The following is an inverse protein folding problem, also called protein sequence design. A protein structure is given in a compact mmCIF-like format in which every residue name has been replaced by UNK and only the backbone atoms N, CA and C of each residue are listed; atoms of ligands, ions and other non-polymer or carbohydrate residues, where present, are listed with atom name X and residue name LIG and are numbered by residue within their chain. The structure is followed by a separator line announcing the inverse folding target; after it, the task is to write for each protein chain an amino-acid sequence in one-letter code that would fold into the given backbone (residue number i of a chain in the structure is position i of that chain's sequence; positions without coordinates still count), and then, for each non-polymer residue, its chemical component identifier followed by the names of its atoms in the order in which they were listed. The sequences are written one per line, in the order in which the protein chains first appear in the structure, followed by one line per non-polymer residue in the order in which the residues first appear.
data_IF_009877548241
#
_entry.id   IF_009877548241
#
_cell.length_a   1.000
_cell.length_b   1.000
_cell.length_c   1.000
_cell.angle_alpha   90.00
_cell.angle_beta   90.00
_cell.angle_gamma   90.00
#
_symmetry.space_group_name_H-M   'P 1'
#
loop_
_entity.id
_entity.type
_entity.pdbx_description
1 polymer ?
#
# COMPACT_ATOMS: atom_id res chain seq x y z
N UNK A 1 -8.16 12.02 17.25
CA UNK A 1 -8.13 11.04 16.97
C UNK A 1 -6.91 10.24 16.17
N UNK A 2 -5.68 10.13 16.78
CA UNK A 2 -4.41 10.13 16.66
C UNK A 2 -4.16 8.85 15.57
N UNK A 3 -3.63 9.13 14.45
CA UNK A 3 -3.59 8.67 12.86
C UNK A 3 -2.09 8.20 13.11
N UNK A 4 -1.96 6.66 13.84
CA UNK A 4 -0.76 6.18 14.56
C UNK A 4 -0.23 5.95 12.68
N UNK A 5 0.20 7.09 12.06
CA UNK A 5 1.45 6.54 10.86
C UNK A 5 2.85 5.55 11.87
N UNK A 6 3.32 4.48 11.03
CA UNK A 6 4.75 4.24 11.07
C UNK A 6 4.93 4.89 11.84
N UNK A 7 5.85 4.94 12.88
CA UNK A 7 7.21 6.01 13.21
C UNK A 7 8.40 5.38 12.37
N UNK A 8 8.66 7.08 11.57
CA UNK A 8 10.07 7.14 10.97
C UNK A 8 11.29 6.08 11.09
N UNK A 9 11.19 6.10 12.38
CA UNK A 9 12.47 5.38 12.72
C UNK A 9 12.51 3.50 12.81
N UNK A 10 11.33 3.32 13.09
CA UNK A 10 10.53 1.91 12.73
C UNK A 10 10.91 1.12 11.36
N UNK A 11 10.83 2.26 10.26
CA UNK A 11 11.04 1.84 9.06
C UNK A 11 12.60 2.25 8.70
N UNK A 12 13.25 2.77 9.02
CA UNK A 12 14.68 2.82 9.05
C UNK A 12 15.23 1.60 9.53
N UNK A 13 14.98 1.01 10.71
CA UNK A 13 15.45 0.14 11.62
C UNK A 13 15.23 -1.41 10.87
N UNK A 14 13.79 -1.63 10.21
CA UNK A 14 13.55 -2.65 9.12
C UNK A 14 14.43 -2.88 7.98
N UNK A 15 14.39 -1.39 7.36
CA UNK A 15 15.40 -1.18 6.33
C UNK A 15 17.29 -1.83 6.37
N UNK A 16 17.59 -1.35 7.74
CA UNK A 16 18.51 -1.89 8.24
C UNK A 16 18.63 -3.25 8.49
N UNK A 17 17.30 -3.81 9.60
CA UNK A 17 17.38 -5.20 9.79
C UNK A 17 17.35 -6.13 8.07
N UNK A 18 16.96 -5.58 7.54
CA UNK A 18 16.78 -6.46 6.01
C UNK A 18 18.19 -6.39 5.51
N UNK A 19 18.63 -4.83 4.82
CA UNK A 19 20.35 -5.01 4.97
C UNK A 19 21.11 -6.11 5.54
N UNK A 20 21.48 -5.68 6.70
CA UNK A 20 22.51 -6.97 7.61
C UNK A 20 21.94 -8.23 7.37
N UNK A 21 20.18 -8.88 7.16
CA UNK A 21 19.92 -10.33 7.05
C UNK A 21 20.63 -10.32 5.95
N UNK A 22 20.35 -9.72 4.48
CA UNK A 22 20.60 -10.30 3.63
C UNK A 22 22.17 -10.68 3.37
N UNK A 23 23.09 -9.59 3.67
CA UNK A 23 24.69 -9.60 3.79
C UNK A 23 24.82 -11.05 4.62
N UNK A 24 24.21 -11.15 6.12
CA UNK A 24 24.32 -12.26 6.53
C UNK A 24 24.39 -13.64 5.38
N UNK A 25 22.85 -13.54 5.12
CA UNK A 25 22.36 -14.75 4.46
C UNK A 25 23.08 -15.34 2.86
N UNK A 26 23.31 -13.67 2.34
CA UNK A 26 24.14 -14.42 1.41
C UNK A 26 25.39 -15.16 1.42
N UNK A 27 26.15 -14.15 2.40
CA UNK A 27 27.59 -14.49 2.79
C UNK A 27 28.06 -16.38 3.01
N UNK A 28 26.45 -16.68 3.91
CA UNK A 28 26.08 -18.04 4.64
C UNK A 28 26.04 -18.83 3.65
N UNK A 29 25.37 -18.72 2.71
CA UNK A 29 24.88 -19.50 1.36
C UNK A 29 26.04 -19.80 0.18
N UNK A 30 26.95 -18.77 0.58
CA UNK A 30 28.05 -18.79 -0.48
C UNK A 30 29.23 -19.64 0.23
N UNK A 31 29.50 -19.30 1.80
CA UNK A 31 30.57 -19.54 2.43
C UNK A 31 30.35 -21.03 3.11
N UNK A 32 29.17 -21.41 3.46
CA UNK A 32 28.89 -22.61 4.51
C UNK A 32 28.55 -22.20 5.84
N UNK A 33 27.71 -22.85 6.70
CA UNK A 33 27.10 -22.36 7.57
C UNK A 33 28.34 -22.35 9.15
N UNK A 34 28.90 -23.37 8.64
CA UNK A 34 29.57 -23.63 10.14
C UNK A 34 31.30 -22.68 9.69
N UNK A 35 31.88 -22.36 8.60
CA UNK A 35 32.67 -21.34 8.50
C UNK A 35 32.09 -19.74 8.55
N UNK A 36 31.46 -20.00 8.57
CA UNK A 36 30.37 -18.32 8.71
C UNK A 36 29.92 -18.43 10.36
N UNK A 37 29.82 -19.48 11.57
CA UNK A 37 29.82 -19.13 12.60
C UNK A 37 30.92 -19.01 13.36
N UNK A 38 32.42 -19.59 12.69
CA UNK A 38 33.67 -19.32 13.34
C UNK A 38 33.89 -17.63 13.29
N UNK A 39 33.39 -16.97 12.53
CA UNK A 39 33.71 -15.85 12.34
C UNK A 39 32.89 -14.79 11.99
N UNK A 40 31.35 -15.11 12.89
CA UNK A 40 30.16 -14.44 12.58
C UNK A 40 30.90 -12.87 13.33
N UNK A 41 31.15 -12.73 14.52
CA UNK A 41 31.39 -11.57 15.01
C UNK A 41 32.00 -10.60 14.07
N UNK A 42 33.57 -11.10 13.28
CA UNK A 42 34.31 -9.98 12.35
C UNK A 42 33.41 -9.53 11.27
N UNK A 43 32.33 -10.79 10.89
CA UNK A 43 31.36 -10.64 9.89
C UNK A 43 30.28 -9.47 10.02
N UNK A 44 29.41 -9.52 11.32
CA UNK A 44 28.99 -8.72 12.07
C UNK A 44 29.40 -7.15 11.95
N UNK A 45 30.66 -7.22 12.82
CA UNK A 45 31.48 -5.73 12.68
C UNK A 45 31.18 -4.77 11.38
N UNK A 46 31.66 -5.57 10.10
CA UNK A 46 31.90 -5.45 8.89
C UNK A 46 30.56 -5.14 8.51
N UNK A 47 29.43 -5.86 8.14
CA UNK A 47 28.22 -5.29 7.92
C UNK A 47 27.54 -3.99 8.68
N UNK A 48 27.90 -4.15 9.73
CA UNK A 48 27.61 -2.68 10.89
C UNK A 48 28.30 -1.27 9.81
N UNK A 49 29.90 -1.88 9.74
CA UNK A 49 30.17 -0.38 9.44
C UNK A 49 30.12 -0.29 7.86
N UNK A 50 29.86 -1.41 6.90
CA UNK A 50 29.31 -0.99 5.56
C UNK A 50 27.35 -1.01 5.70
N UNK A 51 27.07 -0.93 6.81
CA UNK A 51 25.45 -0.12 6.92
C UNK A 51 25.47 1.21 7.01
N UNK A 52 26.81 1.87 6.74
CA UNK A 52 26.66 3.73 7.22
C UNK A 52 26.57 4.06 5.88
N UNK A 53 27.08 3.57 4.79
CA UNK A 53 26.83 4.17 3.32
C UNK A 53 25.54 4.14 2.97
N UNK A 54 24.69 3.01 3.21
CA UNK A 54 23.27 2.58 2.89
C UNK A 54 22.60 4.01 3.57
N UNK A 55 22.71 3.81 4.93
CA UNK A 55 22.06 4.81 5.83
C UNK A 55 22.01 6.71 5.19
N UNK A 56 23.30 7.02 4.67
CA UNK A 56 23.40 8.44 3.94
C UNK A 56 22.84 8.12 2.81
N UNK A 57 23.09 7.08 1.99
CA UNK A 57 21.88 6.81 0.77
C UNK A 57 20.75 7.08 1.39
N UNK A 58 19.62 6.44 2.25
CA UNK A 58 18.56 6.47 2.14
C UNK A 58 18.16 8.27 2.65
N UNK A 59 19.27 8.51 3.56
CA UNK A 59 18.61 10.10 3.64
C UNK A 59 18.96 11.22 2.52
N UNK A 60 20.19 10.78 1.82
CA UNK A 60 20.19 11.58 0.68
C UNK A 60 19.22 11.63 -0.43
N UNK A 61 18.35 10.31 -0.70
CA UNK A 61 17.12 10.13 -1.45
C UNK A 61 15.99 10.35 -0.87
N UNK A 62 16.01 10.64 0.83
CA UNK A 62 14.48 11.05 1.20
C UNK A 62 13.77 9.94 0.90
N UNK A 63 14.41 8.63 1.18
CA UNK A 63 13.41 7.37 1.26
C UNK A 63 12.76 7.12 1.86
N UNK A 64 12.40 8.03 3.29
CA UNK A 64 11.45 7.92 4.28
C UNK A 64 10.24 9.28 4.27
N UNK A 65 10.75 10.11 3.45
CA UNK A 65 9.85 11.52 2.99
C UNK A 65 8.08 11.11 3.00
N UNK A 66 8.03 9.94 2.43
CA UNK A 66 6.59 9.78 1.69
C UNK A 66 5.83 8.76 2.92
N UNK A 67 4.69 9.39 3.24
CA UNK A 67 3.30 8.29 3.88
C UNK A 67 3.70 6.81 3.30
N UNK A 68 4.19 5.93 3.98
CA UNK A 68 4.06 4.64 3.27
C UNK A 68 2.94 4.11 2.81
N UNK A 69 1.75 4.27 3.35
CA UNK A 69 0.22 4.43 2.95
C UNK A 69 -0.36 4.70 1.68
N UNK A 70 0.74 5.79 0.79
CA UNK A 70 0.65 6.37 -0.73
C UNK A 70 2.12 5.70 -1.61
N UNK A 71 2.68 4.68 -1.20
CA UNK A 71 3.93 4.21 -1.69
C UNK A 71 3.68 4.13 -2.94
N UNK A 72 4.28 5.50 -3.99
CA UNK A 72 4.31 5.08 -5.09
C UNK A 72 5.44 4.23 -6.18
N UNK A 73 5.34 4.00 -7.71
CA UNK A 73 6.18 3.51 -7.94
C UNK A 73 7.61 4.41 -7.90
N UNK A 74 7.70 5.87 -7.25
CA UNK A 74 9.10 6.96 -7.19
C UNK A 74 9.50 6.08 -5.73
N UNK A 75 8.94 5.47 -5.08
CA UNK A 75 9.46 5.22 -3.97
C UNK A 75 9.73 4.00 -3.86
N UNK A 76 9.59 2.92 -4.46
CA UNK A 76 10.34 2.11 -5.00
C UNK A 76 11.75 2.62 -5.90
N UNK A 77 12.05 3.66 -6.35
CA UNK A 77 13.18 4.19 -7.15
C UNK A 77 13.88 4.76 -6.38
N UNK A 78 13.06 5.49 -5.38
CA UNK A 78 14.16 6.13 -4.60
C UNK A 78 15.07 5.25 -3.53
N UNK A 79 14.04 3.96 -3.07
CA UNK A 79 14.74 2.93 -2.53
C UNK A 79 16.27 2.44 -3.45
N UNK A 80 15.67 1.80 -4.39
CA UNK A 80 16.57 1.85 -5.83
C UNK A 80 17.60 2.78 -5.81
N UNK A 81 17.99 3.56 -5.88
CA UNK A 81 18.81 4.85 -5.91
C UNK A 81 19.59 4.53 -4.69
N UNK A 82 19.05 4.72 -3.40
CA UNK A 82 19.52 4.90 -2.15
C UNK A 82 20.60 3.25 -2.21
N UNK A 83 20.07 1.95 -2.57
CA UNK A 83 20.81 0.76 -2.03
C UNK A 83 21.61 0.78 -3.18
N UNK A 84 21.92 1.07 -4.32
CA UNK A 84 22.82 1.36 -5.46
C UNK A 84 23.81 2.74 -5.24
N UNK A 85 23.22 3.77 -4.35
CA UNK A 85 24.67 4.68 -3.81
C UNK A 85 25.79 3.99 -2.81
N UNK A 86 24.42 3.24 -2.09
CA UNK A 86 25.38 2.28 -0.59
C UNK A 86 26.27 1.33 -1.35
N UNK A 87 25.82 0.40 -2.15
CA UNK A 87 26.31 -0.44 -2.56
C UNK A 87 28.41 -0.03 -3.45
N UNK A 88 28.10 1.11 -4.31
CA UNK A 88 29.14 2.06 -4.94
C UNK A 88 29.84 2.09 -3.86
N UNK A 89 29.09 3.09 -2.74
CA UNK A 89 30.36 3.84 -1.84
C UNK A 89 31.24 2.66 -0.56
N UNK A 90 30.23 1.39 -0.99
CA UNK A 90 30.47 0.29 0.10
C UNK A 90 31.98 -0.67 -0.98
N UNK A 91 31.68 -0.69 -1.74
CA UNK A 91 32.60 -0.99 -2.95
C UNK A 91 33.79 -0.53 -2.43
N UNK A 92 33.64 1.00 -2.99
CA UNK A 92 34.83 2.08 -3.08
C UNK A 92 35.56 1.76 -1.87
N UNK A 93 34.92 1.70 -0.64
CA UNK A 93 35.39 1.90 1.08
C UNK A 93 36.31 0.53 1.31
N UNK A 94 36.18 -1.11 0.55
CA UNK A 94 36.43 -1.71 0.74
C UNK A 94 38.16 -1.62 -0.27
N UNK A 95 37.91 -0.88 -1.07
CA UNK A 95 38.88 -1.17 -2.30
C UNK A 95 40.41 -0.20 -1.80
N UNK A 96 39.94 0.83 -0.34
CA UNK A 96 40.08 1.74 -0.16
C UNK A 96 41.14 1.19 1.40
N UNK A 97 40.36 0.45 2.15
CA UNK A 97 40.45 -0.42 3.38
C UNK A 97 41.15 -1.41 2.99
N UNK A 98 41.86 -2.17 2.21
CA UNK A 98 42.34 -3.59 1.84
C UNK A 98 43.51 -3.57 3.41
N UNK A 99 43.59 -2.74 3.65
CA UNK A 99 44.90 -2.91 5.13
C UNK A 99 44.37 -2.59 6.10
N UNK A 100 43.00 -2.97 5.93
CA UNK A 100 42.27 -2.80 7.77
C UNK A 100 42.51 -4.15 8.22
N UNK A 101 43.37 -4.77 9.84
CA UNK A 101 43.05 -6.34 10.51
C UNK A 101 41.82 -6.31 10.88
N UNK A 102 40.58 -5.07 11.23
CA UNK A 102 39.40 -5.52 11.68
C UNK A 102 38.45 -5.68 11.02
N UNK A 103 38.80 -5.48 9.67
CA UNK A 103 37.32 -5.58 8.63
C UNK A 103 38.12 -6.26 7.65
N UNK A 104 36.83 -7.73 7.39
CA UNK A 104 36.94 -8.50 6.91
C UNK A 104 36.29 -8.03 5.13
N UNK A 105 37.64 -8.95 4.37
CA UNK A 105 36.90 -8.65 2.85
C UNK A 105 35.93 -8.86 2.79
N UNK A 106 34.86 -8.52 2.22
CA UNK A 106 33.49 -9.19 1.42
C UNK A 106 34.26 -9.32 -0.09
N UNK A 107 33.75 -10.38 -1.03
CA UNK A 107 33.91 -10.99 -2.16
C UNK A 107 32.83 -9.56 -3.05
N UNK A 108 33.14 -9.30 -4.32
CA UNK A 108 32.54 -8.25 -4.70
C UNK A 108 31.22 -8.58 -5.50
N UNK A 109 31.40 -9.83 -5.89
CA UNK A 109 30.49 -10.74 -5.93
C UNK A 109 29.29 -11.01 -5.03
N UNK A 110 29.33 -11.23 -3.82
CA UNK A 110 28.65 -11.25 -2.40
C UNK A 110 27.96 -9.63 -2.12
N UNK A 111 28.87 -9.06 -2.10
CA UNK A 111 28.20 -7.56 -1.92
C UNK A 111 26.84 -7.15 -3.20
N UNK A 112 27.32 -7.48 -4.15
CA UNK A 112 26.58 -7.32 -5.35
C UNK A 112 25.01 -8.23 -4.93
N UNK A 113 24.93 -9.68 -4.75
CA UNK A 113 24.20 -10.41 -4.69
C UNK A 113 23.44 -9.82 -2.99
N UNK A 114 24.37 -9.54 -2.14
CA UNK A 114 23.40 -8.93 -0.97
C UNK A 114 22.91 -8.01 -0.93
N UNK A 115 23.08 -7.09 -1.95
CA UNK A 115 22.35 -5.30 -2.33
C UNK A 115 21.25 -5.74 -3.07
N UNK A 116 20.96 -6.79 -4.28
CA UNK A 116 20.03 -7.20 -4.94
C UNK A 116 18.92 -7.66 -4.17
N UNK A 117 19.16 -8.11 -3.06
CA UNK A 117 18.46 -9.34 -2.42
C UNK A 117 17.70 -7.94 -1.34
N UNK A 118 18.87 -7.59 -0.48
CA UNK A 118 17.77 -6.35 0.45
C UNK A 118 16.59 -5.23 -0.66
N UNK A 119 17.24 -5.36 -1.76
CA UNK A 119 16.82 -4.39 -2.49
C UNK A 119 15.18 -5.11 -2.71
N UNK A 120 15.31 -6.54 -3.50
CA UNK A 120 13.92 -6.74 -3.09
C UNK A 120 12.72 -6.96 -2.22
N UNK A 121 13.79 -7.35 -1.07
CA UNK A 121 13.29 -7.36 0.42
C UNK A 121 12.30 -6.24 0.76
N UNK A 122 12.95 -5.08 0.21
CA UNK A 122 12.86 -3.93 0.69
C UNK A 122 11.22 -3.82 -0.46
N UNK A 123 11.37 -3.82 -1.31
CA UNK A 123 10.19 -3.74 -2.21
C UNK A 123 9.12 -4.60 -1.87
N UNK A 124 9.49 -6.03 -1.75
CA UNK A 124 8.23 -6.70 -1.24
C UNK A 124 7.38 -6.53 0.14
N UNK A 125 8.67 -5.89 1.54
CA UNK A 125 7.90 -5.79 2.50
C UNK A 125 7.19 -4.11 2.14
N UNK A 126 7.35 -2.94 1.48
CA UNK A 126 6.38 -1.92 1.03
C UNK A 126 5.71 -2.13 0.50
N UNK A 127 5.66 -3.28 -0.83
CA UNK A 127 4.42 -3.30 -1.01
C UNK A 127 3.22 -4.50 -0.01
N UNK A 128 3.59 -5.01 0.08
CA UNK A 128 3.13 -6.04 1.79
C UNK A 128 2.57 -4.95 2.79
N UNK A 129 3.01 -4.33 3.22
CA UNK A 129 2.58 -3.14 4.25
C UNK A 129 1.21 -2.20 3.49
N UNK A 130 1.53 -1.90 2.25
CA UNK A 130 0.29 -0.96 1.70
C UNK A 130 -0.44 -2.37 1.24
N UNK A 131 -0.47 -3.54 0.56
CA UNK A 131 -1.88 -4.06 0.79
C UNK A 131 -2.57 -4.31 2.25
N UNK A 132 -1.50 -4.64 3.44
CA UNK A 132 -1.94 -4.91 4.48
C UNK A 132 -2.98 -4.11 5.23
N UNK A 133 -2.22 -2.73 4.81
CA UNK A 133 -2.82 -1.51 5.27
C UNK A 133 -4.39 -1.22 4.33
N UNK A 134 -4.37 -1.36 3.36
CA UNK A 134 -5.68 -1.30 2.29
C UNK A 134 -6.10 -2.34 2.75
N UNK A 135 -6.27 -3.41 2.68
CA UNK A 135 -7.25 -4.59 2.80
C UNK A 135 -7.72 -4.64 4.99
N UNK A 136 -6.91 -4.21 5.76
CA UNK A 136 -7.36 -3.69 7.08
C UNK A 136 -8.32 -2.77 7.44
N UNK A 137 -7.76 -1.58 6.87
CA UNK A 137 -8.13 -0.76 7.36
C UNK A 137 -9.34 -0.14 6.30
N UNK A 138 -9.24 -0.07 5.25
CA UNK A 138 -10.00 0.33 4.17
C UNK A 138 -11.57 0.08 4.52
N UNK A 139 -12.04 -0.97 5.47
CA UNK A 139 -12.87 -1.54 4.76
C UNK A 139 -13.83 -1.34 5.95
N UNK A 140 -12.99 -0.97 7.55
CA UNK A 140 -13.35 -1.38 9.11
C UNK A 140 -14.00 -0.10 9.39
N UNK A 141 -14.56 0.98 8.62
CA UNK A 141 -14.74 2.37 8.65
C UNK A 141 -15.76 3.24 7.78
N UNK A 142 -15.71 2.40 6.54
CA UNK A 142 -16.48 2.79 5.68
C UNK A 142 -18.29 2.71 5.77
N UNK A 143 -18.67 3.30 5.75
CA UNK A 143 -20.35 3.07 5.29
C UNK A 143 -20.32 2.35 4.15
N UNK A 144 -21.58 1.44 3.52
CA UNK A 144 -21.89 0.86 2.70
C UNK A 144 -22.79 1.84 1.74
N UNK A 145 -22.58 2.20 0.86
CA UNK A 145 -23.80 3.10 -0.43
C UNK A 145 -23.61 2.43 -1.56
N UNK A 146 -25.23 2.96 -1.94
CA UNK A 146 -25.76 2.57 -3.30
C UNK A 146 -25.67 4.18 -4.05
N UNK A 147 -25.64 3.95 -5.24
CA UNK A 147 -25.21 4.95 -6.35
C UNK A 147 -26.45 4.69 -7.16
N UNK A 148 -27.32 5.88 -6.72
CA UNK A 148 -28.11 6.24 -7.92
C UNK A 148 -27.84 6.86 -9.38
N UNK A 149 -27.82 5.78 -10.54
CA UNK A 149 -27.45 6.28 -11.80
C UNK A 149 -25.92 5.44 -12.31
N UNK A 150 -26.40 5.11 -13.42
CA UNK A 150 -25.71 3.82 -13.60
C UNK A 150 -24.93 4.68 -15.32
N UNK A 151 -25.25 5.48 -15.71
CA UNK A 151 -24.83 6.61 -16.47
C UNK A 151 -22.89 6.98 -16.26
N UNK A 152 -22.36 7.57 -17.13
CA UNK A 152 -21.15 8.46 -16.49
C UNK A 152 -20.93 9.17 -15.59
N UNK A 153 -22.28 9.80 -14.97
CA UNK A 153 -21.85 10.59 -13.88
C UNK A 153 -22.07 9.62 -12.64
N UNK A 154 -22.72 8.31 -12.28
CA UNK A 154 -22.51 7.39 -11.55
C UNK A 154 -21.60 6.55 -11.28
N UNK A 155 -20.78 6.54 -12.85
CA UNK A 155 -19.24 5.61 -12.65
C UNK A 155 -18.02 6.42 -12.45
N UNK A 156 -18.34 7.56 -12.93
CA UNK A 156 -17.55 8.87 -12.17
C UNK A 156 -17.46 8.73 -10.65
N UNK A 157 -18.72 9.12 -9.91
CA UNK A 157 -19.02 9.04 -9.09
C UNK A 157 -18.49 7.97 -7.99
N UNK A 158 -18.52 6.59 -8.64
CA UNK A 158 -18.11 5.46 -7.80
C UNK A 158 -16.09 5.26 -8.18
N UNK A 159 -15.85 5.52 -9.02
CA UNK A 159 -14.57 5.80 -9.07
C UNK A 159 -13.70 6.72 -8.08
N UNK A 160 -14.47 8.04 -7.72
CA UNK A 160 -13.90 8.86 -7.11
C UNK A 160 -14.35 8.38 -5.40
N UNK A 161 -15.16 7.69 -5.11
CA UNK A 161 -15.27 7.10 -3.88
C UNK A 161 -14.73 5.88 -3.51
N UNK A 162 -14.12 5.37 -4.77
CA UNK A 162 -13.13 3.64 -5.00
C UNK A 162 -11.75 4.71 -4.72
N UNK A 163 -11.60 5.76 -4.96
CA UNK A 163 -10.01 6.52 -4.78
C UNK A 163 -9.74 7.25 -3.96
N UNK A 164 -10.97 7.62 -3.02
CA UNK A 164 -10.74 8.15 -1.34
C UNK A 164 -9.74 7.53 -0.62
N UNK A 165 -9.33 8.17 -0.04
CA UNK A 165 -8.59 7.42 1.25
C UNK A 165 -8.05 8.33 2.41
N UNK A 166 -8.42 8.63 3.67
CA UNK A 166 -9.63 6.77 4.03
C UNK A 166 -11.22 7.00 3.08
N UNK A 167 -11.40 5.55 2.73
CA UNK A 167 -12.41 5.45 2.09
C UNK A 167 -13.62 6.13 3.47
N UNK A 168 -14.96 6.74 3.54
CA UNK A 168 -15.73 7.30 3.47
C UNK A 168 -16.84 5.86 3.35
N UNK A 169 -17.13 6.49 1.99
CA UNK A 169 -17.84 4.85 1.28
C UNK A 169 -17.31 3.55 0.76
N UNK A 170 -17.78 2.69 0.98
CA UNK A 170 -17.83 1.45 0.22
C UNK A 170 -19.06 1.15 -0.50
N UNK A 171 -18.91 0.68 -1.77
CA UNK A 171 -19.97 0.87 -3.08
C UNK A 171 -20.56 -0.91 -2.75
N UNK A 172 -21.36 -0.80 -2.38
CA UNK A 172 -22.39 -2.10 -2.16
C UNK A 172 -23.62 -2.47 -3.70
N UNK A 173 -23.73 -1.47 -4.70
CA UNK A 173 -24.38 -2.05 -5.77
C UNK A 173 -25.53 -0.13 -6.52
N UNK A 174 -25.42 0.01 -7.53
CA UNK A 174 -26.24 0.51 -8.56
C UNK A 174 -27.37 0.72 -8.55
N UNK A 175 -28.26 1.70 -8.46
CA UNK A 175 -29.71 1.55 -8.84
C UNK A 175 -29.95 2.34 -10.11
N UNK A 176 -30.78 1.66 -11.16
CA UNK A 176 -31.27 2.14 -12.33
C UNK A 176 -32.88 1.95 -12.69
N UNK A 177 -33.13 3.44 -13.28
CA UNK A 177 -34.22 3.90 -13.86
C UNK A 177 -34.85 2.80 -15.66
N UNK A 178 -33.17 2.04 -15.59
CA UNK A 178 -33.26 1.60 -17.35
C UNK A 178 -33.36 0.03 -17.15
N UNK A 179 -34.04 -0.20 -17.66
CA UNK A 179 -34.65 -2.24 -17.15
C UNK A 179 -33.65 -2.64 -18.07
N UNK A 180 -32.99 -2.54 -19.44
CA UNK A 180 -31.77 -3.54 -20.04
C UNK A 180 -30.55 -3.23 -19.24
N UNK A 181 -30.47 -2.47 -17.93
CA UNK A 181 -29.16 -2.62 -17.40
C UNK A 181 -29.45 -3.55 -16.06
N UNK A 182 -30.57 -3.43 -15.32
CA UNK A 182 -30.99 -4.13 -14.34
C UNK A 182 -30.46 -5.45 -14.24
N UNK A 183 -30.16 -6.05 -13.15
CA UNK A 183 -29.54 -7.29 -12.92
C UNK A 183 -28.15 -7.24 -13.25
N UNK A 184 -27.72 -6.41 -13.99
CA UNK A 184 -26.32 -6.76 -14.75
C UNK A 184 -25.04 -6.14 -13.56
N UNK A 185 -24.12 -6.59 -13.96
CA UNK A 185 -22.74 -6.14 -13.00
C UNK A 185 -22.14 -4.83 -13.68
N UNK A 186 -21.78 -3.69 -12.95
CA UNK A 186 -21.25 -2.76 -13.61
C UNK A 186 -20.23 -2.41 -12.06
N UNK A 187 -18.81 -2.00 -12.64
CA UNK A 187 -17.34 -2.09 -11.24
C UNK A 187 -17.54 -2.88 -10.59
N UNK A 188 -18.00 -4.15 -10.78
CA UNK A 188 -18.00 -5.78 -9.93
C UNK A 188 -18.94 -4.99 -8.72
N UNK A 189 -20.15 -4.50 -8.80
CA UNK A 189 -21.15 -4.67 -7.72
C UNK A 189 -22.61 -4.71 -8.84
N UNK A 190 -23.87 -5.43 -8.30
CA UNK A 190 -24.72 -5.90 -8.83
C UNK A 190 -25.75 -4.42 -9.36
N UNK A 191 -25.94 -3.78 -10.51
CA UNK A 191 -27.55 -3.68 -10.29
C UNK A 191 -28.62 -3.40 -9.85
N UNK A 192 -29.55 -2.70 -9.45
CA UNK A 192 -30.46 -3.08 -8.83
C UNK A 192 -32.03 -1.90 -9.92
N UNK A 193 -33.04 -2.40 -9.56
CA UNK A 193 -34.19 -1.61 -10.23
C UNK A 193 -34.46 -0.68 -8.96
N UNK A 194 -35.05 0.13 -9.50
CA UNK A 194 -35.99 1.59 -8.32
C UNK A 194 -37.20 0.90 -8.48
N UNK A 195 -37.47 0.54 -7.69
CA UNK A 195 -38.61 -0.39 -7.02
C UNK A 195 -38.99 -0.82 -5.71
N UNK A 196 -40.09 -1.40 -5.01
CA UNK A 196 -40.76 -1.14 -3.84
C UNK A 196 -39.72 -1.65 -2.94
N UNK A 197 -39.10 -2.51 -3.39
CA UNK A 197 -38.30 -3.80 -2.96
C UNK A 197 -36.81 -3.41 -2.82
N UNK A 198 -36.05 -1.76 -3.00
CA UNK A 198 -34.95 -1.25 -3.07
C UNK A 198 -34.67 -1.32 -1.51
N UNK A 199 -35.54 -0.70 -1.02
CA UNK A 199 -35.47 -0.46 0.51
C UNK A 199 -34.82 -2.19 1.37
N UNK A 200 -35.68 -3.32 1.00
CA UNK A 200 -35.28 -4.33 1.51
C UNK A 200 -33.80 -5.22 1.01
N UNK A 201 -33.55 -4.62 0.03
CA UNK A 201 -32.15 -4.84 -1.13
C UNK A 201 -31.13 -4.22 0.03
N UNK A 202 -31.51 -3.04 -0.15
CA UNK A 202 -30.56 -1.98 0.59
C UNK A 202 -29.73 -2.66 1.73
N UNK A 203 -31.41 -2.88 2.83
CA UNK A 203 -31.14 -3.58 4.78
C UNK A 203 -30.55 -5.11 4.38
N UNK A 204 -30.97 -5.60 3.43
CA UNK A 204 -29.99 -7.05 3.30
C UNK A 204 -28.35 -6.69 2.81
N UNK A 205 -28.18 -5.85 2.05
CA UNK A 205 -26.61 -5.30 2.15
C UNK A 205 -25.92 -4.67 3.31
N UNK A 206 -26.27 -4.35 4.32
CA UNK A 206 -26.46 -3.41 5.55
C UNK A 206 -25.53 -1.86 4.79
N UNK A 207 -26.32 -1.77 3.77
CA UNK A 207 -26.34 -0.13 3.29
C UNK A 207 -27.60 1.12 3.69
N UNK A 208 -26.55 2.05 4.67
CA UNK A 208 -27.92 2.72 5.25
C UNK A 208 -27.72 4.61 4.16
N UNK A 209 -26.78 4.53 3.06
CA UNK A 209 -26.46 5.51 2.25
C UNK A 209 -26.90 5.34 0.79
N UNK A 210 -27.28 6.19 0.17
CA UNK A 210 -27.61 6.50 -1.17
C UNK A 210 -26.79 7.59 -1.71
N UNK A 211 -25.92 7.19 -2.39
CA UNK A 211 -25.21 8.80 -3.10
C UNK A 211 -26.30 9.07 -4.94
N UNK A 212 -26.52 10.29 -5.01
CA UNK A 212 -27.24 10.59 -5.94
C UNK A 212 -26.23 11.55 -6.96
N UNK A 213 -25.81 10.26 -8.43
CA UNK A 213 -25.28 10.94 -9.61
C UNK A 213 -25.35 12.22 -9.28
N UNK A 214 -24.78 13.28 -9.94
CA UNK A 214 -24.71 14.72 -10.35
C UNK A 214 -25.94 14.70 -11.66
N UNK A 215 -26.04 13.14 -12.52
CA UNK A 215 -27.14 13.90 -13.83
C UNK A 215 -28.74 13.48 -13.00
N UNK A 216 -28.84 12.66 -12.03
CA UNK A 216 -30.01 12.03 -11.66
C UNK A 216 -30.49 12.93 -10.14
N UNK A 217 -30.16 14.53 -10.10
CA UNK A 217 -30.77 14.98 -9.03
C UNK A 217 -31.60 15.32 -9.27
N UNK A 218 -31.84 15.81 -10.14
CA UNK A 218 -33.49 16.18 -10.67
C UNK A 218 -34.60 15.38 -10.56
N UNK A 219 -34.18 13.53 -11.25
CA UNK A 219 -34.93 13.07 -11.16
C UNK A 219 -35.32 12.25 -10.13
N UNK A 220 -34.32 12.42 -8.50
CA UNK A 220 -34.72 12.12 -7.19
C UNK A 220 -34.94 13.10 -6.85
N UNK A 221 -35.34 14.50 -6.88
CA UNK A 221 -36.08 15.72 -7.10
C UNK A 221 -37.58 15.41 -7.15
N UNK A 222 -38.24 14.99 -8.16
CA UNK A 222 -39.07 14.96 -8.89
C UNK A 222 -39.91 13.63 -7.98
N UNK A 223 -39.21 12.59 -7.88
CA UNK A 223 -39.61 11.66 -7.77
C UNK A 223 -39.79 11.32 -5.24
N UNK A 224 -40.65 12.17 -5.12
CA UNK A 224 -40.93 12.26 -3.81
C UNK A 224 -41.41 10.95 -3.11
N UNK A 225 -42.16 9.99 -3.77
CA UNK A 225 -42.78 8.80 -3.28
C UNK A 225 -41.44 7.88 -2.95
N UNK A 226 -40.26 7.86 -3.48
CA UNK A 226 -38.95 7.12 -3.63
C UNK A 226 -38.20 7.87 -2.21
N UNK A 227 -37.76 9.09 -2.52
CA UNK A 227 -37.55 10.11 -1.41
C UNK A 227 -38.19 9.85 0.34
N UNK A 228 -39.56 9.61 0.31
CA UNK A 228 -39.96 8.91 1.64
C UNK A 228 -39.92 7.65 2.12
N UNK A 229 -39.92 7.22 1.09
CA UNK A 229 -40.06 5.49 1.44
C UNK A 229 -38.36 5.29 1.81
N UNK A 230 -37.42 6.03 1.25
CA UNK A 230 -36.28 5.83 1.86
C UNK A 230 -35.76 6.32 3.33
N UNK A 231 -36.30 8.22 3.65
CA UNK A 231 -36.21 8.82 4.68
C UNK A 231 -37.19 7.90 6.00
N UNK A 232 -38.47 7.39 5.53
CA UNK A 232 -38.53 6.72 6.32
C UNK A 232 -37.63 5.28 7.25
N UNK A 233 -36.97 4.55 5.84
CA UNK A 233 -36.44 3.67 5.92
C UNK A 233 -34.85 4.03 6.75
N UNK A 234 -34.84 5.05 6.94
CA UNK A 234 -33.22 5.75 7.95
C UNK A 234 -32.25 5.61 7.13
N UNK A 235 -32.50 5.92 5.50
CA UNK A 235 -31.48 5.62 4.66
C UNK A 235 -30.85 7.42 4.04
N UNK A 236 -29.81 7.53 4.29
CA UNK A 236 -28.99 8.82 4.55
C UNK A 236 -28.71 9.28 2.68
N UNK A 237 -29.44 9.93 2.26
CA UNK A 237 -29.38 10.98 0.71
C UNK A 237 -28.30 11.43 0.85
N UNK A 238 -27.06 11.54 -0.18
CA UNK A 238 -26.08 12.41 -0.49
C UNK A 238 -25.75 12.75 -1.43
#
# INVERSE_FOLDING_TARGET
FSKKSLPYWGIILLDCCLILFSGLLVYTLNNGVLSTLDILGHLLVTLLVCLIPYLVGFRLFHTYSGIIRYSSFVDLQKVGFAVLFGLICVVVFQALTDFSPYLMYIRKRDLILSALLAMSLMWMMRVFVKFFYVSTFRVAKAERAFIYGVKQGGVSLAKSIQNQDPARFVLAGFISDIAEIEYRYLMGVKVYPNDEELVSVMRKKRSNVLLVSPLKVEAIRNNQEMVDRLIKANIKIY
#
